data_IF_131962528039
#
_entry.id   IF_131962528039
#
_cell.length_a   1.000
_cell.length_b   1.000
_cell.length_c   1.000
_cell.angle_alpha   90.00
_cell.angle_beta   90.00
_cell.angle_gamma   90.00
#
_symmetry.space_group_name_H-M   'P 1'
#
loop_
_entity.id
_entity.type
_entity.pdbx_description
1 polymer ?
#
# COMPACT_ATOMS: atom_id res chain seq x y z
N UNK A 1 25.79 -3.12 20.14
CA UNK A 1 26.07 -2.13 18.99
C UNK A 1 24.82 -3.60 18.34
N UNK A 2 23.91 -3.31 17.90
CA UNK A 2 22.66 -4.32 17.60
C UNK A 2 23.28 -4.41 16.42
N UNK A 3 23.50 -6.01 15.60
CA UNK A 3 23.65 -6.05 13.57
C UNK A 3 22.48 -6.03 12.81
N UNK A 4 21.80 -5.03 12.28
CA UNK A 4 20.88 -4.82 11.05
C UNK A 4 19.96 -6.30 11.23
N UNK A 5 18.43 -6.20 11.64
CA UNK A 5 17.80 -7.25 11.09
C UNK A 5 17.38 -6.68 9.62
N UNK A 6 18.29 -6.38 9.09
CA UNK A 6 17.66 -5.73 7.07
C UNK A 6 19.06 -6.63 7.04
N UNK A 7 19.91 -6.97 7.58
CA UNK A 7 20.76 -8.39 6.60
C UNK A 7 20.16 -9.88 6.96
N UNK A 8 19.95 -9.88 7.74
CA UNK A 8 19.01 -11.64 7.79
C UNK A 8 18.11 -12.10 6.87
N UNK A 9 17.11 -10.88 6.57
CA UNK A 9 16.04 -11.00 5.53
C UNK A 9 16.54 -10.77 3.94
N UNK A 10 17.32 -9.97 4.17
CA UNK A 10 18.00 -9.98 2.58
C UNK A 10 19.24 -11.77 2.45
N UNK A 11 19.48 -11.99 3.16
CA UNK A 11 20.32 -13.23 3.12
C UNK A 11 19.38 -14.31 2.78
N UNK A 12 18.35 -14.55 3.46
CA UNK A 12 17.43 -15.75 3.62
C UNK A 12 16.62 -15.52 2.03
N UNK A 13 16.44 -14.54 1.43
CA UNK A 13 16.06 -14.02 0.11
C UNK A 13 16.97 -14.70 -1.32
N UNK A 14 18.52 -14.16 -0.63
CA UNK A 14 19.46 -14.54 -1.61
C UNK A 14 19.76 -15.82 -1.59
N UNK A 15 19.65 -16.84 -0.41
CA UNK A 15 19.72 -18.11 -0.45
C UNK A 15 18.60 -18.92 -0.96
N UNK A 16 17.62 -18.44 -0.92
CA UNK A 16 15.75 -18.91 -1.84
C UNK A 16 16.21 -18.80 -3.51
N UNK A 17 17.24 -18.09 -3.62
CA UNK A 17 17.53 -17.81 -5.14
C UNK A 17 19.04 -18.04 -5.53
N UNK A 18 19.39 -18.97 -5.06
CA UNK A 18 20.50 -19.25 -5.12
C UNK A 18 20.98 -18.99 -6.63
N UNK A 19 20.71 -19.77 -7.60
CA UNK A 19 21.09 -19.61 -9.25
C UNK A 19 21.19 -18.56 -9.42
N UNK A 20 20.14 -17.32 -9.67
CA UNK A 20 20.31 -16.03 -9.56
C UNK A 20 21.61 -14.95 -9.02
N UNK A 21 21.74 -15.51 -8.18
CA UNK A 21 22.87 -14.33 -7.46
C UNK A 21 24.51 -15.17 -6.97
N UNK A 22 24.45 -16.28 -7.38
CA UNK A 22 26.21 -16.60 -7.59
C UNK A 22 26.48 -17.34 -5.89
N UNK A 23 25.41 -17.21 -5.19
CA UNK A 23 26.16 -18.22 -3.70
C UNK A 23 26.40 -19.75 -4.18
N UNK A 24 27.36 -20.27 -3.43
CA UNK A 24 27.22 -21.50 -3.32
C UNK A 24 26.53 -21.84 -2.30
N UNK A 25 26.48 -23.49 -2.31
CA UNK A 25 25.59 -23.99 -1.21
C UNK A 25 26.31 -24.54 -0.22
N UNK A 26 27.62 -24.43 0.16
CA UNK A 26 28.47 -24.31 1.23
C UNK A 26 28.27 -23.04 2.27
N UNK A 27 27.87 -21.63 1.50
CA UNK A 27 27.86 -20.53 2.03
C UNK A 27 26.20 -20.35 2.82
N UNK A 28 25.62 -20.64 2.61
CA UNK A 28 24.07 -20.98 3.10
C UNK A 28 24.20 -21.72 4.25
N UNK A 29 24.78 -23.09 3.99
CA UNK A 29 24.46 -23.71 5.02
C UNK A 29 25.67 -23.33 6.34
N UNK A 30 26.30 -22.62 6.10
CA UNK A 30 27.27 -21.83 7.02
C UNK A 30 26.45 -20.96 7.76
N UNK A 31 26.12 -20.23 6.87
CA UNK A 31 25.22 -19.19 7.66
C UNK A 31 23.83 -19.91 8.58
N UNK A 32 23.18 -20.80 7.87
CA UNK A 32 22.51 -21.35 8.42
C UNK A 32 22.33 -21.59 9.84
N UNK A 33 23.83 -22.45 10.08
CA UNK A 33 24.34 -22.86 11.59
C UNK A 33 24.58 -22.15 12.59
N UNK A 34 25.10 -20.87 12.32
CA UNK A 34 25.41 -19.28 12.76
C UNK A 34 24.41 -19.23 13.33
N UNK A 35 22.98 -18.89 12.35
CA UNK A 35 22.10 -18.64 13.19
C UNK A 35 21.15 -19.31 14.21
N UNK A 36 21.05 -20.91 13.75
CA UNK A 36 20.93 -21.70 14.59
C UNK A 36 21.45 -21.60 16.44
N UNK A 37 22.86 -21.85 16.31
CA UNK A 37 23.33 -21.18 17.18
C UNK A 37 23.28 -19.99 18.31
N UNK A 38 22.95 -18.76 17.82
CA UNK A 38 22.59 -17.79 18.53
C UNK A 38 21.08 -17.58 18.83
N UNK A 39 20.24 -18.58 18.93
CA UNK A 39 19.39 -18.40 19.73
C UNK A 39 19.95 -19.32 21.06
N UNK A 40 19.02 -18.72 22.27
CA UNK A 40 18.97 -19.05 23.47
C UNK A 40 18.25 -20.26 23.47
N UNK A 41 18.66 -21.17 23.75
CA UNK A 41 18.18 -22.59 24.70
C UNK A 41 17.20 -22.28 25.52
N UNK A 42 16.03 -22.52 26.21
CA UNK A 42 15.01 -22.88 26.48
C UNK A 42 13.80 -22.07 26.44
N UNK A 43 12.49 -22.72 26.73
CA UNK A 43 12.26 -24.00 27.18
C UNK A 43 11.06 -24.83 27.00
N UNK A 44 10.91 -26.15 27.18
CA UNK A 44 9.93 -27.19 26.75
C UNK A 44 8.52 -26.48 26.92
N UNK A 45 7.96 -26.53 25.34
CA UNK A 45 6.17 -26.96 25.32
C UNK A 45 5.74 -27.02 23.73
N UNK A 46 5.37 -28.56 24.48
CA UNK A 46 4.45 -29.16 23.19
C UNK A 46 2.97 -28.28 22.95
N UNK A 47 3.07 -28.22 21.27
CA UNK A 47 1.91 -27.69 21.26
C UNK A 47 1.75 -26.75 19.90
N UNK A 48 2.31 -27.18 18.66
CA UNK A 48 1.49 -27.17 17.71
C UNK A 48 1.08 -25.76 17.29
N UNK A 49 1.77 -24.66 17.48
CA UNK A 49 0.95 -23.47 16.31
C UNK A 49 2.35 -22.93 15.32
N UNK A 50 1.68 -22.70 13.66
CA UNK A 50 2.64 -22.55 12.79
C UNK A 50 1.81 -20.84 12.99
N UNK A 51 2.61 -20.42 14.01
CA UNK A 51 2.74 -18.74 13.99
C UNK A 51 2.81 -18.55 12.59
N UNK A 52 2.27 -17.52 11.62
CA UNK A 52 2.92 -16.88 10.08
C UNK A 52 3.26 -15.66 10.99
N UNK A 53 4.22 -15.37 10.70
CA UNK A 53 5.16 -14.15 11.54
C UNK A 53 4.56 -13.12 10.37
N UNK A 54 3.28 -12.72 10.84
CA UNK A 54 2.99 -11.45 10.20
C UNK A 54 3.82 -10.27 10.47
N UNK A 55 4.24 -9.98 9.11
CA UNK A 55 5.16 -8.34 8.81
C UNK A 55 4.20 -7.49 9.92
N UNK A 56 4.97 -6.64 10.79
CA UNK A 56 4.91 -6.04 11.74
C UNK A 56 5.44 -4.38 11.15
N UNK A 57 4.62 -3.50 10.38
CA UNK A 57 5.00 -2.51 9.33
C UNK A 57 3.91 -2.20 8.27
N UNK A 58 3.68 -0.90 7.91
CA UNK A 58 3.46 -0.20 7.03
C UNK A 58 3.89 -0.33 5.60
N UNK A 59 2.71 -0.46 4.27
CA UNK A 59 2.79 -0.42 3.09
C UNK A 59 2.65 0.55 2.88
N UNK A 60 2.74 1.63 1.73
CA UNK A 60 2.02 2.48 1.13
C UNK A 60 2.22 2.38 -0.24
N UNK A 61 0.90 2.37 -0.96
CA UNK A 61 0.28 2.27 -2.37
C UNK A 61 0.48 3.20 -2.95
N UNK A 62 0.80 4.14 -3.84
CA UNK A 62 0.34 5.69 -4.57
C UNK A 62 0.08 5.21 -5.65
N UNK A 63 -1.46 5.24 -6.53
CA UNK A 63 -1.89 5.00 -7.35
C UNK A 63 -2.69 6.29 -8.02
N UNK A 64 -2.20 6.81 -9.39
CA UNK A 64 -2.59 8.05 -10.30
C UNK A 64 -3.73 7.55 -10.81
N UNK A 65 -4.77 8.43 -10.61
CA UNK A 65 -6.07 8.20 -11.07
C UNK A 65 -6.05 8.21 -12.39
N UNK A 66 -5.69 9.43 -12.99
CA UNK A 66 -5.40 10.43 -14.08
C UNK A 66 -5.30 11.76 -13.94
N UNK A 67 -4.50 11.85 -14.61
CA UNK A 67 -4.20 13.41 -14.87
C UNK A 67 -5.86 14.08 -15.37
N UNK A 68 -6.57 14.86 -13.85
CA UNK A 68 -7.84 15.02 -14.40
C UNK A 68 -7.51 16.52 -15.37
N UNK A 69 -8.35 16.18 -16.44
CA UNK A 69 -8.27 17.40 -17.93
C UNK A 69 -8.35 19.01 -17.11
N UNK A 70 -7.27 19.56 -16.72
CA UNK A 70 -6.63 21.09 -16.73
C UNK A 70 -6.91 21.42 -17.87
N UNK A 71 -7.98 22.63 -17.58
CA UNK A 71 -8.56 23.24 -19.12
C UNK A 71 -9.19 24.11 -18.69
N UNK A 72 -9.09 25.48 -18.81
CA UNK A 72 -9.81 26.25 -18.66
C UNK A 72 -11.28 26.54 -19.07
N UNK A 73 -11.96 24.85 -19.33
CA UNK A 73 -13.33 24.75 -19.71
C UNK A 73 -14.55 25.45 -18.60
N UNK A 74 -14.58 26.35 -19.50
CA UNK A 74 -15.70 27.74 -19.26
C UNK A 74 -14.95 28.78 -18.05
N UNK A 75 -13.59 29.17 -18.28
CA UNK A 75 -13.11 30.15 -17.73
C UNK A 75 -12.96 31.11 -18.74
N UNK A 76 -13.74 32.43 -18.47
CA UNK A 76 -13.90 33.63 -19.61
C UNK A 76 -12.66 34.31 -19.99
N UNK A 77 -11.77 33.89 -19.27
CA UNK A 77 -10.21 34.64 -19.23
C UNK A 77 -9.15 34.20 -19.19
N UNK A 78 -7.97 34.06 -19.41
CA UNK A 78 -6.41 33.57 -19.19
C UNK A 78 -6.06 34.65 -17.95
N UNK A 79 -6.75 35.65 -17.31
CA UNK A 79 -6.74 35.89 -15.79
C UNK A 79 -7.42 35.80 -15.09
N UNK A 80 -8.45 34.25 -15.21
CA UNK A 80 -9.27 33.80 -13.96
C UNK A 80 -8.18 33.52 -13.30
N UNK A 81 -8.33 32.91 -11.93
CA UNK A 81 -8.00 32.66 -10.59
C UNK A 81 -8.27 30.82 -11.32
N UNK A 82 -7.02 29.72 -11.32
CA UNK A 82 -7.69 28.42 -12.04
C UNK A 82 -6.06 27.80 -12.01
N UNK A 83 -6.43 26.46 -11.88
CA UNK A 83 -5.56 25.55 -11.71
C UNK A 83 -5.04 25.28 -13.05
N UNK A 84 -3.71 25.32 -13.63
CA UNK A 84 -2.87 25.20 -14.49
C UNK A 84 -2.29 23.54 -14.92
N UNK A 85 -2.61 23.07 -13.49
CA UNK A 85 -2.21 21.45 -13.57
C UNK A 85 -2.82 20.90 -12.13
N UNK A 86 -3.40 19.44 -12.55
CA UNK A 86 -3.93 19.02 -11.51
C UNK A 86 -3.62 17.24 -11.73
N UNK A 87 -3.54 16.62 -10.23
CA UNK A 87 -2.76 15.08 -10.29
C UNK A 87 -3.68 15.28 -9.05
N UNK A 88 -4.78 13.95 -9.22
CA UNK A 88 -5.50 13.26 -8.45
C UNK A 88 -4.66 11.29 -8.15
N UNK A 89 -3.99 11.71 -7.01
CA UNK A 89 -3.95 10.09 -6.17
C UNK A 89 -4.24 9.26 -5.32
N UNK A 90 -4.77 8.24 -5.18
CA UNK A 90 -4.89 7.44 -3.88
C UNK A 90 -3.75 6.65 -3.33
N UNK A 91 -3.80 7.03 -2.18
CA UNK A 91 -3.09 6.70 -0.87
C UNK A 91 -3.33 5.55 -0.43
N UNK A 92 -2.97 3.69 -0.67
CA UNK A 92 -3.70 2.88 0.04
C UNK A 92 -2.28 3.32 1.05
N UNK A 93 -2.63 2.74 2.28
CA UNK A 93 -1.71 2.57 3.32
C UNK A 93 -2.19 1.13 3.75
N UNK A 94 -1.25 -0.12 3.90
CA UNK A 94 -1.62 -1.32 4.19
C UNK A 94 -0.70 -1.57 5.85
N UNK A 95 -1.56 -1.76 7.07
CA UNK A 95 -1.03 -1.81 8.33
C UNK A 95 -0.96 -3.09 8.08
N UNK A 96 -0.18 -3.86 8.94
CA UNK A 96 0.18 -5.08 9.39
C UNK A 96 -0.37 -6.27 8.81
N UNK A 97 -0.48 -5.84 7.52
CA UNK A 97 -1.00 -6.52 6.52
C UNK A 97 -2.62 -7.11 7.07
N UNK A 98 -3.11 -6.49 7.37
CA UNK A 98 -4.89 -6.93 7.73
C UNK A 98 -5.33 -5.58 8.05
N UNK A 99 -5.19 -4.38 8.15
CA UNK A 99 -6.08 -3.05 8.14
C UNK A 99 -5.46 -2.26 6.80
N UNK A 100 -6.48 -1.57 6.03
CA UNK A 100 -6.37 -0.74 5.10
C UNK A 100 -6.99 0.69 5.56
N UNK A 101 -6.22 1.73 5.32
CA UNK A 101 -6.07 3.17 5.49
C UNK A 101 -6.31 3.96 3.91
N UNK A 102 -7.60 4.34 3.77
CA UNK A 102 -7.22 5.21 1.97
C UNK A 102 -7.52 6.73 2.28
N UNK A 103 -6.65 7.36 1.40
CA UNK A 103 -6.68 8.37 1.19
C UNK A 103 -6.94 9.07 -0.21
N UNK A 104 -7.72 10.13 -0.53
CA UNK A 104 -7.19 10.93 -1.97
C UNK A 104 -6.29 11.66 -1.66
N UNK A 105 -5.56 12.00 -2.45
CA UNK A 105 -4.68 13.06 -2.60
C UNK A 105 -4.44 14.19 -3.94
N UNK A 106 -4.58 15.49 -3.96
CA UNK A 106 -4.87 16.39 -5.01
C UNK A 106 -3.44 17.17 -4.96
N UNK A 107 -2.48 16.92 -6.01
CA UNK A 107 -1.48 18.29 -6.65
C UNK A 107 -2.40 19.61 -7.64
N UNK A 108 -2.47 20.49 -6.68
CA UNK A 108 -2.51 21.41 -7.72
C UNK A 108 -1.34 22.46 -8.04
N UNK A 109 -1.57 22.48 -9.29
CA UNK A 109 -0.43 24.13 -9.82
C UNK A 109 -1.01 24.82 -10.10
N UNK A 110 -0.83 25.90 -9.87
CA UNK A 110 -1.23 27.50 -9.29
C UNK A 110 -0.94 28.28 -10.64
N UNK A 111 -2.06 28.48 -11.42
CA UNK A 111 -1.79 28.88 -13.14
C UNK A 111 -0.57 30.50 -12.69
N UNK A 112 -1.10 31.18 -11.53
CA UNK A 112 -0.03 32.44 -11.82
C UNK A 112 1.60 32.58 -10.94
N UNK A 113 1.61 31.53 -9.88
CA UNK A 113 2.62 31.64 -9.29
C UNK A 113 3.78 30.14 -9.80
N UNK A 114 3.02 29.47 -10.69
CA UNK A 114 3.24 28.01 -11.22
C UNK A 114 3.89 27.31 -9.66
N UNK A 115 3.02 27.54 -8.71
CA UNK A 115 3.55 26.65 -7.32
C UNK A 115 2.85 25.56 -7.30
N UNK A 116 3.29 24.59 -6.57
CA UNK A 116 2.38 23.06 -6.71
C UNK A 116 2.03 22.85 -4.54
N UNK A 117 0.97 22.57 -4.31
CA UNK A 117 0.68 22.07 -3.33
C UNK A 117 -0.33 20.97 -3.24
N UNK A 118 -0.02 20.09 -2.62
CA UNK A 118 -0.69 19.07 -2.23
C UNK A 118 -2.28 19.11 -1.10
N UNK A 119 -3.16 18.77 -1.25
CA UNK A 119 -4.30 18.16 -0.84
C UNK A 119 -4.96 16.84 -0.23
N UNK A 120 -4.59 16.86 1.50
CA UNK A 120 -4.91 15.36 1.30
C UNK A 120 -6.38 15.20 1.88
N UNK A 121 -7.15 14.36 1.41
CA UNK A 121 -8.46 13.99 1.48
C UNK A 121 -8.90 12.11 2.48
N UNK A 122 -9.03 12.46 3.41
CA UNK A 122 -9.11 11.35 3.64
C UNK A 122 -10.53 10.55 3.83
N UNK A 123 -10.86 9.53 3.24
CA UNK A 123 -11.73 8.49 3.15
C UNK A 123 -13.06 8.88 4.32
N UNK A 124 -14.20 9.31 4.13
CA UNK A 124 -15.15 9.00 4.71
C UNK A 124 -16.14 7.72 5.10
N UNK A 125 -15.70 6.71 4.14
CA UNK A 125 -16.03 5.54 4.31
C UNK A 125 -15.54 4.80 2.66
N UNK A 126 -15.29 3.57 3.13
CA UNK A 126 -14.66 3.00 2.24
C UNK A 126 -15.31 1.47 2.36
N UNK A 127 -15.73 0.74 0.99
CA UNK A 127 -16.04 -0.39 1.01
C UNK A 127 -14.84 -1.68 0.27
N UNK A 128 -14.36 -2.74 1.25
CA UNK A 128 -13.23 -3.42 0.34
C UNK A 128 -14.22 -4.71 -0.12
N UNK A 129 -14.10 -5.11 -1.22
CA UNK A 129 -14.86 -6.51 -1.99
C UNK A 129 -13.64 -7.48 -2.20
N UNK A 130 -14.11 -8.39 -1.92
CA UNK A 130 -13.05 -9.61 -2.88
C UNK A 130 -13.18 -9.80 -4.22
N UNK A 131 -12.65 -9.89 -5.04
CA UNK A 131 -12.55 -10.28 -7.10
C UNK A 131 -12.53 -11.07 -7.53
N UNK A 132 -13.25 -11.68 -8.40
CA UNK A 132 -13.62 -12.85 -8.64
C UNK A 132 -14.17 -12.35 -10.18
N UNK A 133 -12.69 -12.49 -11.23
CA UNK A 133 -12.93 -11.71 -12.28
C UNK A 133 -13.12 -10.23 -12.20
N UNK A 134 -14.83 -10.21 -13.21
CA UNK A 134 -14.94 -8.88 -13.01
C UNK A 134 -16.05 -8.27 -11.72
N UNK A 135 -16.55 -9.81 -10.82
CA UNK A 135 -17.37 -9.41 -10.47
C UNK A 135 -16.78 -9.32 -8.57
N UNK A 136 -17.55 -8.80 -8.39
CA UNK A 136 -17.23 -8.56 -6.41
C UNK A 136 -18.34 -9.28 -5.61
N UNK A 137 -17.28 -10.39 -4.39
CA UNK A 137 -17.87 -10.77 -3.58
C UNK A 137 -17.75 -10.32 -2.36
N UNK A 138 -18.41 -10.68 -0.82
CA UNK A 138 -17.79 -10.76 0.59
C UNK A 138 -17.18 -9.24 0.80
N UNK A 139 -18.26 -8.45 0.45
CA UNK A 139 -17.74 -6.96 0.56
C UNK A 139 -17.97 -6.56 1.99
N UNK A 140 -16.76 -6.01 2.74
CA UNK A 140 -16.94 -5.13 4.13
C UNK A 140 -16.80 -3.91 4.08
N UNK A 141 -17.87 -3.25 4.83
CA UNK A 141 -17.91 -1.85 4.93
C UNK A 141 -17.46 -1.08 6.20
N UNK A 142 -16.76 0.15 6.01
CA UNK A 142 -16.59 0.50 7.31
C UNK A 142 -17.30 2.52 6.70
N UNK A 143 -17.46 2.94 7.92
CA UNK A 143 -17.47 4.28 8.06
C UNK A 143 -16.28 4.88 8.63
N UNK A 144 -15.40 5.78 7.80
CA UNK A 144 -14.00 6.53 7.82
C UNK A 144 -13.22 6.27 6.80
N UNK A 145 -11.47 6.15 7.39
CA UNK A 145 -10.75 6.24 6.75
C UNK A 145 -9.74 4.52 6.37
N UNK A 146 -10.35 4.31 7.80
CA UNK A 146 -10.04 2.45 7.98
C UNK A 146 -10.83 1.76 7.82
N UNK A 147 -10.27 0.28 7.22
CA UNK A 147 -11.44 -0.87 6.90
C UNK A 147 -10.28 -2.11 7.60
N UNK A 148 -11.21 -3.30 7.76
CA UNK A 148 -9.88 -4.00 7.88
C UNK A 148 -10.41 -5.20 6.85
N UNK A 149 -9.22 -6.13 6.28
CA UNK A 149 -9.41 -6.95 5.01
C UNK A 149 -10.51 -7.53 5.28
N UNK A 150 -11.32 -8.17 4.17
CA UNK A 150 -11.79 -9.55 4.43
C UNK A 150 -10.69 -10.82 4.81
N UNK A 151 -11.80 -11.97 5.33
CA UNK A 151 -10.87 -12.64 6.00
C UNK A 151 -10.21 -13.35 4.76
N UNK A 152 -8.99 -14.23 4.96
CA UNK A 152 -7.95 -14.84 4.19
C UNK A 152 -7.81 -13.52 2.59
N UNK A 153 -7.89 -12.62 1.96
CA UNK A 153 -7.99 -11.69 1.12
C UNK A 153 -6.87 -11.07 1.58
N UNK A 154 -5.74 -10.96 0.27
CA UNK A 154 -4.49 -10.16 0.30
C UNK A 154 -4.82 -8.40 -0.25
N UNK A 155 -4.43 -7.57 -0.35
CA UNK A 155 -4.55 -6.32 -0.82
C UNK A 155 -4.73 -6.04 -2.11
N UNK A 156 -4.06 -7.12 -2.92
CA UNK A 156 -4.67 -7.41 -4.01
C UNK A 156 -5.19 -8.17 -4.96
N UNK A 157 -5.84 -8.83 -3.82
CA UNK A 157 -7.49 -9.28 -4.37
C UNK A 157 -8.65 -8.62 -3.92
N UNK A 158 -8.52 -7.38 -3.78
CA UNK A 158 -9.88 -6.87 -3.37
C UNK A 158 -9.79 -5.69 -4.24
N UNK A 159 -11.03 -5.06 -4.14
CA UNK A 159 -11.50 -3.78 -4.85
C UNK A 159 -11.45 -2.67 -3.55
N UNK A 160 -11.33 -1.38 -4.02
CA UNK A 160 -11.32 -0.69 -2.80
C UNK A 160 -12.32 0.35 -3.36
N UNK A 161 -13.27 0.51 -2.95
CA UNK A 161 -14.22 1.41 -2.83
C UNK A 161 -14.01 2.68 -2.13
N UNK A 162 -14.39 3.58 -2.38
CA UNK A 162 -14.09 5.07 -1.14
C UNK A 162 -14.93 6.04 -1.24
N UNK A 163 -15.47 6.85 -0.94
CA UNK A 163 -15.97 7.78 -0.40
C UNK A 163 -15.02 9.37 0.13
N UNK A 164 -15.31 10.19 -0.40
CA UNK A 164 -14.46 11.40 0.40
C UNK A 164 -14.80 12.71 -0.01
N UNK A 165 -14.58 13.44 0.69
CA UNK A 165 -14.75 15.27 0.10
C UNK A 165 -14.03 16.34 0.25
N UNK A 166 -14.66 17.14 -1.00
CA UNK A 166 -13.58 17.93 -1.36
C UNK A 166 -14.47 19.04 -2.09
N UNK A 167 -13.80 20.33 -1.91
CA UNK A 167 -14.91 21.75 -1.86
C UNK A 167 -16.20 21.70 -1.48
N UNK A 168 -16.48 20.61 -0.13
CA UNK A 168 -17.78 20.40 0.01
C UNK A 168 -18.86 19.54 -1.01
N UNK A 169 -18.03 18.50 -2.29
CA UNK A 169 -18.83 17.80 -2.75
C UNK A 169 -18.25 16.61 -2.26
N UNK A 170 -19.07 15.30 -2.74
CA UNK A 170 -18.58 14.00 -2.07
C UNK A 170 -18.39 12.90 -3.18
N UNK A 171 -17.52 12.04 -3.47
CA UNK A 171 -17.14 11.72 -4.80
C UNK A 171 -16.92 10.26 -4.01
N UNK A 172 -16.82 9.69 -5.25
CA UNK A 172 -16.96 8.12 -5.12
C UNK A 172 -15.82 7.00 -5.76
N UNK A 173 -15.12 6.60 -5.95
CA UNK A 173 -13.86 6.15 -6.59
C UNK A 173 -13.60 4.63 -6.54
N UNK A 174 -12.70 4.00 -7.11
CA UNK A 174 -12.98 2.24 -6.98
C UNK A 174 -11.45 2.43 -7.63
N UNK A 175 -10.88 1.50 -6.60
CA UNK A 175 -9.44 1.40 -7.24
C UNK A 175 -8.67 -0.18 -6.68
N UNK A 176 -7.93 -0.84 -7.71
CA UNK A 176 -7.24 -2.30 -7.58
C UNK A 176 -5.85 -2.13 -7.68
N UNK A 177 -5.13 -2.77 -6.60
CA UNK A 177 -3.83 -3.07 -6.70
C UNK A 177 -2.94 -4.19 -7.37
N UNK A 178 -2.91 -3.72 -8.83
CA UNK A 178 -2.37 -5.13 -9.22
C UNK A 178 -1.34 -5.60 -8.50
N UNK A 179 -1.20 -6.99 -8.68
CA UNK A 179 0.08 -8.03 -8.32
C UNK A 179 1.14 -7.48 -9.05
N UNK A 180 2.12 -7.63 -7.93
CA UNK A 180 3.63 -6.92 -8.44
C UNK A 180 3.86 -5.44 -8.02
N UNK A 181 2.62 -4.64 -7.82
CA UNK A 181 3.17 -3.25 -7.59
C UNK A 181 3.69 -3.10 -6.41
N UNK A 182 4.94 -2.52 -6.19
CA UNK A 182 5.53 -2.47 -5.10
C UNK A 182 5.06 -1.20 -4.21
N UNK A 183 5.30 -1.50 -2.89
CA UNK A 183 5.04 -0.03 -1.97
C UNK A 183 6.28 1.26 -1.97
N UNK A 184 5.52 1.74 -1.94
CA UNK A 184 6.80 2.90 -2.11
C UNK A 184 7.75 3.17 -0.70
#
# INVERSE_FOLDING_TARGET
MPANAQNQTDYEALCRNRESYGFSQEECDRWIREQNQRSPTNSSGNGRSTVNSAFIGEKVYKLRLRDAPTGNIGQQSIFSPGDLDREEWVVVTLINNQRVKVRHATNVMNKFWGTRKWYDHPATAIRLCAIDGFDTTDCVTAQGDTIDLPEGKTINEVQIDFKYVEGGSVYTRSVQIAPGTLPD
#
